data_IF_768729575603
#
_entry.id   IF_768729575603
#
_cell.length_a   1.000
_cell.length_b   1.000
_cell.length_c   1.000
_cell.angle_alpha   90.00
_cell.angle_beta   90.00
_cell.angle_gamma   90.00
#
_symmetry.space_group_name_H-M   'P 1'
#
loop_
_entity.id
_entity.type
_entity.pdbx_description
1 polymer ?
#
# COMPACT_ATOMS: atom_id res chain seq x y z
N UNK A 1 17.28 5.08 -4.34
CA UNK A 1 16.76 3.81 -3.06
C UNK A 1 15.05 4.04 -3.61
N UNK A 2 14.47 2.80 -4.21
CA UNK A 2 13.18 2.75 -4.40
C UNK A 2 12.21 2.91 -3.04
N UNK A 3 10.99 3.93 -2.80
CA UNK A 3 10.10 3.39 -1.91
C UNK A 3 9.43 2.46 -2.47
N UNK A 4 8.74 1.92 -1.43
CA UNK A 4 7.34 1.17 -1.30
C UNK A 4 6.43 1.23 -0.87
N UNK A 5 5.38 1.43 -1.54
CA UNK A 5 3.65 1.34 -0.57
C UNK A 5 3.44 0.07 -0.63
N UNK A 6 2.83 -0.79 0.52
CA UNK A 6 1.72 -1.68 0.75
C UNK A 6 0.50 -1.43 1.01
N UNK A 7 -0.08 -2.20 -0.14
CA UNK A 7 -1.47 -2.54 0.01
C UNK A 7 -2.04 -3.44 0.78
N UNK A 8 -3.33 -3.45 1.01
CA UNK A 8 -4.12 -4.20 2.28
C UNK A 8 -3.77 -5.97 2.35
N UNK A 9 -3.70 -6.26 0.66
CA UNK A 9 -2.93 -7.91 0.56
C UNK A 9 -1.91 -7.91 1.37
N UNK A 10 -0.80 -7.24 1.32
CA UNK A 10 0.07 -7.55 2.28
C UNK A 10 -0.07 -7.39 3.54
N UNK A 11 -0.79 -6.94 4.22
CA UNK A 11 -1.49 -6.78 5.49
C UNK A 11 -2.01 -7.81 6.27
N UNK A 12 -2.86 -8.55 5.19
CA UNK A 12 -3.54 -9.62 5.40
C UNK A 12 -2.34 -10.88 5.34
N UNK A 13 -1.63 -10.93 4.25
CA UNK A 13 -1.39 -11.84 4.33
C UNK A 13 0.21 -12.19 5.28
N UNK A 14 0.45 -10.72 5.83
CA UNK A 14 1.56 -10.56 6.93
C UNK A 14 0.87 -11.40 8.65
N UNK A 15 -0.67 -10.54 8.70
CA UNK A 15 -1.45 -11.03 9.83
C UNK A 15 -1.71 -12.49 9.90
N UNK A 16 -1.37 -12.69 8.83
CA UNK A 16 -1.72 -14.88 8.38
C UNK A 16 -0.46 -15.48 8.85
N UNK A 17 0.82 -14.60 9.34
CA UNK A 17 2.00 -15.33 9.37
C UNK A 17 2.62 -15.62 8.17
N UNK A 18 2.18 -15.35 6.82
CA UNK A 18 2.56 -16.24 5.61
C UNK A 18 4.10 -15.61 5.32
N UNK A 19 5.09 -16.48 5.17
CA UNK A 19 6.33 -17.16 5.29
C UNK A 19 6.93 -15.91 4.46
N UNK A 20 7.17 -16.18 3.32
CA UNK A 20 7.11 -15.36 2.11
C UNK A 20 7.21 -14.10 1.96
N UNK A 21 5.91 -13.18 2.77
CA UNK A 21 5.80 -11.92 2.85
C UNK A 21 6.69 -11.39 4.02
N UNK A 22 6.87 -11.99 5.04
CA UNK A 22 7.87 -11.21 5.77
C UNK A 22 9.36 -11.41 5.71
N UNK A 23 9.41 -12.82 4.93
CA UNK A 23 11.28 -12.86 4.40
C UNK A 23 11.17 -11.92 3.08
N UNK A 24 10.38 -11.33 2.78
CA UNK A 24 10.35 -9.76 1.63
C UNK A 24 10.65 -8.87 2.42
N UNK A 25 9.40 -8.76 3.53
CA UNK A 25 9.67 -7.45 4.01
C UNK A 25 10.64 -7.19 4.69
N UNK A 26 11.40 -8.59 5.24
CA UNK A 26 12.57 -8.56 6.02
C UNK A 26 14.14 -7.62 5.11
N UNK A 27 13.92 -8.14 4.03
CA UNK A 27 14.97 -7.60 3.15
C UNK A 27 14.69 -6.77 2.49
N UNK A 28 14.03 -5.84 2.71
CA UNK A 28 13.33 -4.64 2.38
C UNK A 28 13.62 -3.71 3.67
N UNK A 29 13.44 -4.29 4.64
CA UNK A 29 14.32 -3.76 5.75
C UNK A 29 16.09 -3.42 5.92
N UNK A 30 16.17 -4.61 5.51
CA UNK A 30 17.66 -4.96 6.09
C UNK A 30 18.24 -3.97 4.39
N UNK A 31 17.76 -3.70 3.43
CA UNK A 31 18.01 -2.63 2.74
C UNK A 31 18.39 -1.36 2.79
N UNK A 32 17.20 -0.91 3.91
CA UNK A 32 16.99 0.76 4.38
C UNK A 32 15.80 0.70 3.54
N UNK A 33 14.89 0.30 3.03
CA UNK A 33 13.75 0.60 2.64
C UNK A 33 12.76 0.51 3.79
N UNK A 34 12.14 1.57 4.13
CA UNK A 34 10.84 1.75 5.03
C UNK A 34 9.77 1.77 4.14
N UNK A 35 8.55 0.72 4.34
CA UNK A 35 7.53 0.28 3.62
C UNK A 35 6.40 1.76 4.08
N UNK A 36 5.92 2.36 3.01
CA UNK A 36 4.65 2.95 3.63
C UNK A 36 3.16 2.59 3.41
N UNK A 37 2.85 2.36 4.30
CA UNK A 37 0.79 2.39 4.11
C UNK A 37 0.28 3.12 4.87
N UNK A 38 -0.46 3.69 3.61
CA UNK A 38 -1.26 4.45 3.92
C UNK A 38 -2.65 3.99 5.23
N UNK A 39 -3.25 5.11 5.55
CA UNK A 39 -3.89 4.82 7.31
C UNK A 39 -5.07 4.35 6.46
N UNK A 40 -5.57 4.21 5.54
CA UNK A 40 -6.95 3.79 4.43
C UNK A 40 -6.48 2.10 4.87
N UNK A 41 -6.14 1.80 4.24
CA UNK A 41 -5.20 0.38 4.64
C UNK A 41 -5.23 -0.28 5.49
N UNK A 42 -4.58 0.03 6.50
CA UNK A 42 -5.10 0.01 7.89
C UNK A 42 -6.32 -0.42 8.50
N UNK A 43 -7.32 0.75 7.98
CA UNK A 43 -8.50 0.45 8.51
C UNK A 43 -9.53 -0.66 7.48
N UNK A 44 -8.36 -1.63 6.79
CA UNK A 44 -9.12 -2.31 6.09
C UNK A 44 -8.62 -4.07 6.76
N UNK A 45 -7.74 -3.55 7.57
CA UNK A 45 -7.28 -5.26 7.97
C UNK A 45 -7.38 -5.44 9.39
N UNK A 46 -7.26 -3.66 10.11
CA UNK A 46 -7.10 -3.99 11.70
C UNK A 46 -8.79 -3.95 11.78
N UNK A 47 -8.35 -5.13 12.96
CA UNK A 47 -10.27 -5.57 13.71
C UNK A 47 -9.83 -5.48 15.16
N UNK A 48 -8.96 -6.16 15.78
CA UNK A 48 -8.75 -6.27 17.33
C UNK A 48 -7.26 -5.96 17.70
N UNK A 49 -6.88 -5.74 18.78
CA UNK A 49 -5.59 -5.38 19.67
C UNK A 49 -4.75 -6.69 19.57
N UNK A 50 -5.68 -7.65 19.18
CA UNK A 50 -4.74 -8.97 19.66
C UNK A 50 -3.96 -8.87 18.03
N UNK A 51 -4.27 -9.09 17.03
CA UNK A 51 -3.74 -9.12 15.71
C UNK A 51 -1.89 -8.63 15.88
N UNK A 52 -1.55 -9.54 16.63
CA UNK A 52 -0.21 -9.77 17.14
C UNK A 52 0.97 -9.00 15.84
N UNK A 53 1.39 -10.17 14.45
CA UNK A 53 1.60 -10.22 13.43
C UNK A 53 1.66 -9.01 12.84
N UNK A 54 0.62 -8.00 12.41
CA UNK A 54 -0.21 -7.30 11.91
C UNK A 54 0.88 -5.84 12.80
N UNK A 55 0.58 -5.90 13.70
CA UNK A 55 1.27 -4.33 14.46
C UNK A 55 2.81 -4.90 14.44
N UNK A 56 3.55 -6.22 14.54
CA UNK A 56 4.71 -6.53 14.35
C UNK A 56 5.00 -5.88 12.81
N UNK A 57 4.45 -6.02 11.88
CA UNK A 57 4.66 -5.50 10.48
C UNK A 57 4.55 -4.02 10.53
N UNK A 58 3.21 -3.53 10.80
CA UNK A 58 3.33 -1.82 11.09
C UNK A 58 4.11 -1.08 11.78
N UNK A 59 5.26 -2.15 12.62
CA UNK A 59 6.00 -1.16 13.84
C UNK A 59 7.32 -0.80 12.90
N UNK A 60 7.58 -1.71 11.94
CA UNK A 60 8.45 -1.57 10.91
C UNK A 60 8.24 -0.55 9.44
N UNK A 61 6.90 -0.05 9.41
CA UNK A 61 6.47 0.79 8.37
C UNK A 61 6.34 1.84 8.63
N UNK A 62 6.10 3.10 8.26
CA UNK A 62 5.89 4.43 7.76
C UNK A 62 4.46 4.28 8.00
N UNK A 63 3.53 4.74 9.06
CA UNK A 63 2.09 4.92 8.49
C UNK A 63 1.56 6.53 7.91
N UNK A 64 1.30 6.75 7.56
CA UNK A 64 0.92 7.99 6.51
C UNK A 64 -0.70 8.23 6.58
N UNK A 65 -0.96 9.62 7.01
CA UNK A 65 -2.00 10.04 7.26
C UNK A 65 -3.10 10.28 5.38
N UNK A 66 -4.31 9.88 5.45
CA UNK A 66 -4.87 10.77 4.35
C UNK A 66 -5.04 11.87 4.51
N UNK A 67 -4.61 12.95 4.10
CA UNK A 67 -4.80 14.19 4.10
C UNK A 67 -5.53 15.19 3.11
N UNK A 68 -6.70 15.77 3.49
CA UNK A 68 -7.62 16.32 2.48
C UNK A 68 -6.85 16.61 0.86
N UNK A 69 -5.37 17.05 1.12
CA UNK A 69 -5.01 16.86 -0.84
C UNK A 69 -4.47 15.53 -1.42
N UNK A 70 -4.62 14.42 -0.72
CA UNK A 70 -4.31 13.33 -1.19
C UNK A 70 -5.58 12.78 -0.92
N UNK A 71 -6.92 13.13 -0.33
CA UNK A 71 -8.40 12.08 -1.01
C UNK A 71 -8.88 13.31 -1.70
N UNK A 72 -8.62 14.33 -2.45
CA UNK A 72 -8.80 14.74 -3.36
C UNK A 72 -8.41 14.04 -4.70
N UNK A 73 -6.69 13.97 -4.85
CA UNK A 73 -6.04 13.18 -5.95
C UNK A 73 -6.86 12.25 -6.15
N UNK A 74 -6.68 10.88 -5.16
CA UNK A 74 -7.55 9.94 -5.14
C UNK A 74 -8.75 9.82 -5.81
N UNK A 75 -9.63 10.89 -5.66
CA UNK A 75 -10.95 11.34 -5.80
C UNK A 75 -10.88 11.25 -7.45
N UNK A 76 -10.38 11.99 -7.84
CA UNK A 76 -9.85 12.01 -9.36
C UNK A 76 -9.55 10.88 -9.95
N UNK A 77 -8.72 10.06 -9.09
CA UNK A 77 -8.03 8.49 -10.13
C UNK A 77 -8.86 7.83 -9.78
N UNK A 78 -10.07 7.90 -9.19
CA UNK A 78 -11.60 6.79 -9.05
C UNK A 78 -12.17 7.42 -10.58
N UNK A 79 -12.43 8.82 -10.84
CA UNK A 79 -13.26 9.36 -11.57
C UNK A 79 -12.23 8.92 -12.86
N UNK A 80 -11.44 9.17 -13.21
CA UNK A 80 -10.41 8.62 -14.44
C UNK A 80 -10.56 7.37 -15.01
N UNK A 81 -9.89 6.59 -13.86
CA UNK A 81 -10.08 4.93 -14.01
C UNK A 81 -11.61 4.04 -13.78
N UNK A 82 -12.28 4.48 -13.68
CA UNK A 82 -13.45 4.47 -13.92
C UNK A 82 -13.70 3.24 -12.63
N UNK A 83 -13.49 3.85 -11.00
CA UNK A 83 -13.27 2.97 -10.32
C UNK A 83 -13.74 3.22 -9.22
N UNK A 84 -14.34 2.28 -8.47
CA UNK A 84 -15.11 2.71 -6.80
C UNK A 84 -13.96 2.32 -5.94
N UNK A 85 -12.99 1.65 -5.76
CA UNK A 85 -11.88 1.14 -4.66
C UNK A 85 -11.76 2.10 -4.18
N UNK A 86 -12.01 3.16 -3.30
CA UNK A 86 -11.13 4.30 -2.42
C UNK A 86 -10.05 3.97 -2.28
N UNK A 87 -10.08 2.83 -1.53
CA UNK A 87 -8.34 2.30 -0.67
C UNK A 87 -7.75 1.85 -1.51
N UNK A 88 -7.36 1.49 -2.64
CA UNK A 88 -6.56 1.38 -4.09
C UNK A 88 -6.58 2.53 -4.51
N UNK A 89 -7.49 3.20 -4.52
CA UNK A 89 -7.14 5.35 -5.09
C UNK A 89 -6.46 5.21 -4.20
N UNK A 90 -6.29 5.33 -3.04
CA UNK A 90 -5.28 6.17 -2.28
C UNK A 90 -4.08 5.69 -2.06
N UNK A 91 -3.89 4.24 -2.50
CA UNK A 91 -2.61 3.57 -2.39
C UNK A 91 -2.08 3.96 -3.60
N UNK A 92 -3.09 4.21 -4.67
CA UNK A 92 -2.49 5.16 -6.19
C UNK A 92 -1.69 6.30 -6.06
N UNK A 93 -2.25 6.85 -5.33
CA UNK A 93 -1.88 8.60 -5.46
C UNK A 93 -1.15 8.48 -4.36
N UNK A 94 -0.54 7.86 -3.21
CA UNK A 94 0.70 7.98 -2.56
C UNK A 94 1.76 7.27 -3.11
N UNK A 95 1.48 6.51 -3.50
CA UNK A 95 2.56 5.65 -4.62
C UNK A 95 3.22 6.59 -5.98
N UNK A 96 2.17 7.45 -6.62
CA UNK A 96 2.60 8.51 -7.46
C UNK A 96 2.86 9.44 -6.66
N UNK A 97 2.93 10.35 -5.64
CA UNK A 97 3.16 11.43 -4.94
C UNK A 97 4.88 10.65 -4.52
N UNK A 98 5.12 9.69 -3.78
CA UNK A 98 6.58 9.07 -3.63
C UNK A 98 7.45 9.12 -4.41
N UNK A 99 6.71 8.33 -5.81
CA UNK A 99 7.48 7.70 -6.94
C UNK A 99 7.77 6.51 -6.52
N UNK A 100 6.85 5.86 -5.57
CA UNK A 100 7.34 4.28 -5.13
C UNK A 100 6.24 3.24 -5.82
N UNK A 101 6.88 2.16 -5.79
CA UNK A 101 6.35 1.16 -5.92
C UNK A 101 5.53 0.42 -5.38
N UNK A 102 4.19 -0.50 -5.43
CA UNK A 102 3.53 -0.77 -5.05
C UNK A 102 3.27 -2.37 -5.16
N UNK A 103 2.96 -2.67 -3.68
CA UNK A 103 3.33 -4.22 -3.31
C UNK A 103 1.88 -4.80 -3.00
N UNK A 104 0.97 -5.66 -3.30
CA UNK A 104 -0.21 -5.91 -3.97
C UNK A 104 -0.66 -7.08 -4.24
N UNK A 105 -1.69 -7.56 -4.26
CA UNK A 105 -2.41 -8.55 -4.56
C UNK A 105 -3.43 -8.74 -5.57
N UNK A 106 -3.56 -7.54 -5.79
CA UNK A 106 -4.58 -6.66 -6.70
C UNK A 106 -3.80 -5.66 -8.26
N UNK A 107 -3.23 -6.94 -8.91
CA UNK A 107 -2.63 -6.12 -9.95
C UNK A 107 -3.32 -5.17 -10.37
N UNK A 108 -4.31 -5.67 -11.32
CA UNK A 108 -5.06 -5.55 -12.52
C UNK A 108 -5.71 -3.59 -12.08
N UNK A 109 -6.30 -3.86 -11.40
CA UNK A 109 -6.98 -2.35 -10.20
C UNK A 109 -5.96 -1.39 -10.14
N UNK A 110 -5.11 -1.76 -9.02
CA UNK A 110 -3.67 -1.24 -8.77
C UNK A 110 -2.90 -0.31 -10.11
N UNK A 111 -3.09 -1.42 -11.11
CA UNK A 111 -2.17 -0.83 -12.87
C UNK A 111 -3.38 0.17 -13.14
N UNK A 112 -4.63 0.05 -13.65
CA UNK A 112 -5.07 0.89 -13.85
C UNK A 112 -5.37 2.50 -12.97
N UNK A 113 -5.68 2.87 -11.91
CA UNK A 113 -5.52 3.57 -11.19
C UNK A 113 -3.78 4.22 -11.11
N UNK A 114 -2.79 3.54 -10.94
CA UNK A 114 -1.47 4.04 -11.11
C UNK A 114 -1.28 4.53 -12.79
N UNK A 115 -1.70 4.06 -13.80
CA UNK A 115 -1.76 4.38 -15.21
C UNK A 115 -2.90 6.02 -15.39
N UNK A 116 -4.12 6.08 -14.34
CA UNK A 116 -5.01 7.44 -14.78
C UNK A 116 -3.97 8.27 -13.77
N UNK A 117 -2.80 8.01 -12.78
CA UNK A 117 -2.03 9.12 -12.30
C UNK A 117 -0.56 8.80 -12.94
N UNK A 118 -1.03 8.64 -13.86
CA UNK A 118 0.81 8.62 -14.86
C UNK A 118 1.73 8.47 -13.83
N UNK A 119 1.70 7.71 -12.66
CA UNK A 119 2.34 6.60 -11.95
C UNK A 119 3.94 6.19 -12.80
N UNK A 120 4.99 6.42 -12.03
CA UNK A 120 6.52 5.86 -12.77
C UNK A 120 6.34 4.81 -11.58
N UNK A 121 6.07 4.51 -10.79
CA UNK A 121 6.28 3.12 -9.82
C UNK A 121 5.86 2.12 -11.02
N UNK A 122 6.54 0.78 -10.24
CA UNK A 122 6.10 -0.37 -10.37
C UNK A 122 5.42 -0.95 -9.91
N UNK A 123 4.56 -2.42 -9.89
CA UNK A 123 4.18 -3.08 -9.33
C UNK A 123 4.59 -4.05 -9.30
N UNK A 124 5.02 -5.13 -8.04
CA UNK A 124 5.16 -5.86 -6.94
C UNK A 124 4.51 -6.90 -6.42
N UNK A 125 3.96 -8.05 -7.36
CA UNK A 125 3.09 -8.73 -7.50
C UNK A 125 3.33 -9.55 -6.18
N UNK A 126 2.20 -9.82 -5.21
CA UNK A 126 2.33 -10.75 -3.97
C UNK A 126 2.32 -12.07 -4.56
#
# INVERSE_FOLDING_TARGET
>A
MTSVVYDAGVLIAADRDTRSVWAEHRVRLEAGIVPVVPAPVVVQVSRSPTQVQLRRLLSGCDVVSLTEQRAHVAGRLLGRADSRDVVDAVVAATAAELRADVVTGDHADIRRLLDAAEASGQIIDL
#
